data_IF_862805238184
#
_entry.id   IF_862805238184
#
_cell.length_a   1.000
_cell.length_b   1.000
_cell.length_c   1.000
_cell.angle_alpha   90.00
_cell.angle_beta   90.00
_cell.angle_gamma   90.00
#
_symmetry.space_group_name_H-M   'P 1'
#
loop_
_entity.id
_entity.type
_entity.pdbx_description
1 polymer ?
#
# COMPACT_ATOMS: atom_id res chain seq x y z
N UNK A 1 -4.97 -20.62 28.05
CA UNK A 1 -5.26 -19.29 27.19
C UNK A 1 -5.08 -19.91 25.57
N UNK A 2 -4.09 -20.10 24.85
CA UNK A 2 -4.28 -20.59 23.44
C UNK A 2 -4.73 -22.12 22.68
N UNK A 3 -5.19 -23.28 23.39
CA UNK A 3 -5.51 -24.09 23.61
C UNK A 3 -7.10 -23.90 23.38
N UNK A 4 -7.29 -23.06 24.44
CA UNK A 4 -8.76 -22.80 24.19
C UNK A 4 -9.21 -21.57 22.80
N UNK A 5 -8.03 -20.75 22.09
CA UNK A 5 -8.87 -19.99 21.48
C UNK A 5 -8.40 -20.96 20.09
N UNK A 6 -7.80 -21.89 19.90
CA UNK A 6 -7.62 -22.95 18.87
C UNK A 6 -8.93 -24.05 18.62
N UNK A 7 -9.56 -23.73 19.99
CA UNK A 7 -11.05 -24.99 20.22
C UNK A 7 -11.97 -23.47 19.83
N UNK A 8 -11.93 -22.53 20.10
CA UNK A 8 -12.99 -21.64 19.39
C UNK A 8 -12.75 -21.54 18.14
N UNK A 9 -11.82 -21.68 17.88
CA UNK A 9 -11.39 -20.74 16.06
C UNK A 9 -11.84 -19.70 15.63
N UNK A 10 -11.68 -19.36 14.11
CA UNK A 10 -12.21 -17.65 14.01
C UNK A 10 -13.34 -17.45 14.24
N UNK A 11 -13.99 -16.21 13.67
CA UNK A 11 -15.13 -15.37 13.81
C UNK A 11 -16.23 -16.98 13.14
N UNK A 12 -17.17 -16.48 13.37
CA UNK A 12 -18.36 -17.73 12.46
C UNK A 12 -18.47 -17.08 11.17
N UNK A 13 -18.58 -15.80 10.68
CA UNK A 13 -18.41 -15.16 8.74
C UNK A 13 -16.88 -15.79 8.40
N UNK A 14 -15.88 -15.93 8.93
CA UNK A 14 -14.79 -16.72 8.60
C UNK A 14 -15.30 -18.04 8.21
N UNK A 15 -15.82 -18.99 8.88
CA UNK A 15 -16.00 -20.44 8.85
C UNK A 15 -17.40 -20.12 7.49
N UNK A 16 -18.36 -19.29 7.51
CA UNK A 16 -19.25 -19.41 6.41
C UNK A 16 -18.52 -18.75 5.31
N UNK A 17 -18.07 -18.66 5.04
CA UNK A 17 -16.92 -17.78 4.00
C UNK A 17 -15.53 -18.64 3.62
N UNK A 18 -15.01 -20.08 4.51
CA UNK A 18 -14.28 -20.99 3.97
C UNK A 18 -13.39 -20.83 2.45
N UNK A 19 -14.05 -21.05 1.84
CA UNK A 19 -13.81 -21.48 0.46
C UNK A 19 -12.92 -19.93 -0.20
N UNK A 20 -13.43 -19.17 0.52
CA UNK A 20 -13.14 -17.59 -0.25
C UNK A 20 -11.62 -17.35 0.70
N UNK A 21 -11.78 -18.05 2.02
CA UNK A 21 -10.67 -17.33 2.67
C UNK A 21 -9.72 -18.92 2.03
N UNK A 22 -10.13 -19.65 2.22
CA UNK A 22 -8.50 -21.03 1.35
C UNK A 22 -8.25 -20.22 -0.24
N UNK A 23 -9.49 -19.81 -1.03
CA UNK A 23 -8.54 -18.72 -2.19
C UNK A 23 -7.29 -18.25 -1.74
N UNK A 24 -7.68 -17.61 -0.75
CA UNK A 24 -7.20 -15.91 -0.39
C UNK A 24 -5.37 -16.01 0.32
N UNK A 25 -5.85 -16.84 0.87
CA UNK A 25 -4.51 -17.47 1.80
C UNK A 25 -3.29 -18.55 0.60
N UNK A 26 -4.03 -19.26 -0.76
CA UNK A 26 -3.46 -19.38 -1.22
C UNK A 26 -2.64 -18.74 -2.41
N UNK A 27 -3.58 -17.30 -2.62
CA UNK A 27 -2.76 -16.70 -3.51
C UNK A 27 -1.73 -15.21 -2.16
N UNK A 28 -1.94 -15.48 -1.25
CA UNK A 28 -1.01 -14.79 -0.02
C UNK A 28 0.55 -15.73 0.29
N UNK A 29 0.31 -17.34 0.05
CA UNK A 29 0.95 -18.42 0.63
C UNK A 29 2.02 -17.98 -0.99
N UNK A 30 1.40 -18.00 -2.23
CA UNK A 30 2.17 -18.06 -3.56
C UNK A 30 2.85 -16.66 -3.58
N UNK A 31 2.74 -15.24 -2.83
CA UNK A 31 2.54 -14.29 -3.25
C UNK A 31 3.98 -13.74 -1.71
N UNK A 32 4.14 -14.75 -1.32
CA UNK A 32 5.06 -15.07 0.33
C UNK A 32 4.82 -13.99 1.15
N UNK A 33 3.48 -13.61 1.45
CA UNK A 33 3.26 -12.38 2.20
C UNK A 33 2.52 -13.09 3.61
N UNK A 34 2.33 -14.66 3.26
CA UNK A 34 1.87 -15.09 4.79
C UNK A 34 2.76 -16.33 4.57
N UNK A 35 2.59 -17.25 5.83
CA UNK A 35 3.20 -18.76 6.10
C UNK A 35 1.91 -19.17 6.69
N UNK A 36 1.43 -20.75 7.02
CA UNK A 36 0.27 -21.53 7.25
C UNK A 36 1.18 -22.54 7.89
N UNK A 37 1.17 -22.92 9.37
CA UNK A 37 1.46 -23.78 10.26
C UNK A 37 0.90 -24.44 10.73
N UNK A 38 1.12 -25.76 11.06
CA UNK A 38 0.03 -26.34 12.30
C UNK A 38 0.32 -26.32 13.45
N UNK A 39 -0.60 -25.77 14.05
CA UNK A 39 -0.83 -25.34 15.66
C UNK A 39 0.31 -25.99 16.56
N UNK A 40 0.49 -27.81 16.35
CA UNK A 40 1.68 -27.85 16.97
C UNK A 40 2.51 -27.77 17.05
N UNK A 41 2.93 -27.32 15.65
CA UNK A 41 4.57 -26.72 15.39
C UNK A 41 4.57 -25.49 16.47
N UNK A 42 3.86 -24.42 16.79
CA UNK A 42 3.80 -23.29 17.18
C UNK A 42 3.10 -22.93 18.28
N UNK A 43 2.57 -24.33 19.00
CA UNK A 43 1.91 -24.02 20.45
C UNK A 43 3.18 -24.14 21.60
N UNK A 44 4.24 -24.22 21.32
CA UNK A 44 5.24 -23.76 22.41
C UNK A 44 6.28 -22.85 22.34
N UNK A 45 5.95 -21.74 20.95
CA UNK A 45 6.60 -20.70 20.59
C UNK A 45 6.03 -19.76 21.93
N UNK A 46 7.22 -19.26 21.68
CA UNK A 46 7.33 -17.90 22.69
C UNK A 46 6.51 -16.76 21.89
N UNK A 47 5.84 -15.75 23.46
CA UNK A 47 4.89 -14.92 22.75
C UNK A 47 4.11 -14.96 21.23
N UNK A 48 3.65 -16.83 21.20
CA UNK A 48 2.79 -16.71 20.03
C UNK A 48 1.11 -16.91 20.49
N UNK A 49 0.45 -15.20 20.04
CA UNK A 49 -1.39 -14.83 20.04
C UNK A 49 -2.00 -15.31 18.77
N UNK A 50 -2.78 -15.19 19.08
CA UNK A 50 -3.99 -16.16 18.51
C UNK A 50 -5.09 -14.95 18.03
N UNK A 51 -5.20 -14.57 17.71
CA UNK A 51 -6.22 -13.70 16.92
C UNK A 51 -7.19 -14.22 15.85
N UNK A 52 -8.77 -14.22 15.81
CA UNK A 52 -9.69 -14.67 15.45
C UNK A 52 -9.57 -14.10 14.04
N UNK A 53 -9.83 -14.49 12.99
CA UNK A 53 -10.25 -14.09 11.45
C UNK A 53 -11.68 -13.84 11.35
N UNK A 54 -11.75 -13.13 10.75
CA UNK A 54 -13.09 -12.63 10.33
C UNK A 54 -13.13 -12.67 8.36
N UNK A 55 -14.56 -12.09 7.92
CA UNK A 55 -14.76 -11.70 7.08
C UNK A 55 -15.69 -11.02 6.82
N UNK A 56 -15.73 -9.84 5.80
CA UNK A 56 -17.09 -8.32 6.01
C UNK A 56 -16.77 -9.03 4.64
N UNK A 57 -18.22 -9.31 4.10
CA UNK A 57 -19.06 -9.56 2.63
C UNK A 57 -19.40 -7.77 2.14
N UNK A 58 -19.07 -7.49 0.55
CA UNK A 58 -18.94 -6.71 0.64
C UNK A 58 -20.39 -6.29 -0.76
N UNK A 59 -21.17 -5.29 -1.01
CA UNK A 59 -21.59 -4.93 -2.28
C UNK A 59 -21.25 -4.73 -3.51
N UNK A 60 -21.42 -5.66 -4.15
CA UNK A 60 -20.43 -5.08 -6.07
C UNK A 60 -19.13 -5.50 -5.40
N UNK A 61 -19.00 -6.08 -4.57
CA UNK A 61 -17.03 -6.02 -4.49
C UNK A 61 -16.76 -7.56 -3.95
N UNK A 62 -15.20 -8.20 -3.90
CA UNK A 62 -14.71 -9.41 -3.43
C UNK A 62 -15.09 -8.75 -2.05
N UNK A 63 -15.35 -9.80 -1.26
CA UNK A 63 -15.31 -9.82 0.47
C UNK A 63 -13.87 -9.58 0.92
N UNK A 64 -13.72 -8.88 1.84
CA UNK A 64 -12.75 -8.67 2.69
C UNK A 64 -12.22 -9.20 3.74
N UNK A 65 -10.66 -10.13 4.14
CA UNK A 65 -10.49 -10.26 5.33
C UNK A 65 -10.81 -9.37 6.20
N UNK A 66 -10.56 -9.82 7.75
CA UNK A 66 -10.31 -8.78 8.92
C UNK A 66 -9.75 -9.39 9.97
N UNK A 67 -8.76 -9.22 10.55
CA UNK A 67 -8.12 -9.55 11.71
C UNK A 67 -8.48 -9.04 13.11
N UNK A 68 -9.17 -9.31 14.16
CA UNK A 68 -9.43 -8.59 15.50
C UNK A 68 -7.90 -9.01 16.13
N UNK A 69 -6.77 -7.96 15.99
CA UNK A 69 -5.67 -8.34 16.15
C UNK A 69 -6.21 -7.61 18.16
N UNK A 70 -7.40 -6.95 18.68
CA UNK A 70 -7.47 -6.90 19.79
C UNK A 70 -8.04 -8.10 21.08
N UNK A 71 -8.06 -9.06 20.41
CA UNK A 71 -8.77 -10.08 20.57
C UNK A 71 -7.85 -10.74 21.94
N UNK A 72 -6.12 -10.73 21.17
CA UNK A 72 -5.52 -11.36 21.64
C UNK A 72 -3.80 -9.97 22.34
N UNK A 73 -4.79 -8.55 22.46
CA UNK A 73 -4.23 -7.71 22.98
C UNK A 73 -2.77 -6.83 21.91
N UNK A 74 -2.54 -7.48 20.64
CA UNK A 74 -1.88 -7.57 20.20
C UNK A 74 -1.66 -5.79 19.73
N UNK A 75 -2.55 -5.28 19.88
CA UNK A 75 -2.89 -3.39 19.23
C UNK A 75 -2.51 -2.73 20.98
N UNK A 76 -3.28 -3.05 22.19
CA UNK A 76 -3.07 -2.59 23.07
C UNK A 76 -2.08 -3.09 23.93
N UNK A 77 -1.45 -3.61 23.93
CA UNK A 77 0.22 -4.33 24.21
C UNK A 77 1.38 -3.70 23.17
N UNK A 78 0.85 -3.21 22.17
CA UNK A 78 1.68 -2.69 21.09
C UNK A 78 2.56 -1.46 21.34
N UNK A 79 3.75 -1.32 21.24
CA UNK A 79 4.46 0.07 21.93
C UNK A 79 4.42 0.73 20.54
N UNK A 80 3.55 1.86 20.73
CA UNK A 80 3.64 2.92 19.65
C UNK A 80 4.83 3.77 19.06
N UNK A 81 5.93 2.76 18.14
CA UNK A 81 7.40 3.14 18.05
C UNK A 81 7.40 3.66 16.34
N UNK A 82 6.22 3.64 15.75
CA UNK A 82 6.35 3.56 14.29
C UNK A 82 5.75 5.08 14.16
N UNK A 83 6.48 5.97 13.19
CA UNK A 83 5.95 7.08 12.93
C UNK A 83 4.52 7.68 13.07
N UNK A 84 3.83 8.18 13.32
CA UNK A 84 2.69 8.50 13.34
C UNK A 84 2.40 10.08 12.84
N UNK A 85 3.86 10.68 12.80
CA UNK A 85 3.65 12.30 12.25
C UNK A 85 3.97 12.01 10.47
N UNK A 86 3.94 10.68 10.32
CA UNK A 86 4.15 10.64 9.11
C UNK A 86 2.91 10.35 8.32
N UNK A 87 2.01 9.93 8.51
CA UNK A 87 0.44 9.93 8.55
C UNK A 87 -0.11 11.20 7.91
N UNK A 88 0.90 12.28 7.41
CA UNK A 88 0.37 13.63 6.83
C UNK A 88 -0.96 13.43 5.53
N UNK A 89 -1.11 11.97 5.09
CA UNK A 89 -2.48 12.11 4.29
C UNK A 89 -3.68 13.33 4.26
N UNK A 90 -4.13 13.79 5.59
CA UNK A 90 -5.27 14.23 5.60
C UNK A 90 -4.94 15.49 5.15
N UNK A 91 -3.81 15.63 4.50
CA UNK A 91 -3.67 17.48 3.97
C UNK A 91 -2.88 17.22 2.59
N UNK A 92 -3.05 16.28 2.14
CA UNK A 92 -2.45 15.83 0.50
C UNK A 92 -3.29 16.51 -0.09
N UNK A 93 -4.47 16.23 -0.49
CA UNK A 93 -5.57 17.05 -1.19
C UNK A 93 -5.69 18.58 -1.21
N UNK A 94 -5.29 18.93 -0.11
CA UNK A 94 -4.99 20.55 0.13
C UNK A 94 -3.76 21.01 -0.45
N UNK A 95 -2.63 20.37 -0.27
CA UNK A 95 -1.28 20.57 -1.18
C UNK A 95 -1.33 20.63 -2.41
N UNK A 96 -1.98 19.75 -2.89
CA UNK A 96 -1.97 19.33 -4.42
C UNK A 96 -3.11 20.54 -4.80
N UNK A 97 -3.92 20.73 -4.28
CA UNK A 97 -4.65 22.34 -4.81
C UNK A 97 -4.12 23.55 -4.80
N UNK A 98 -3.27 23.70 -3.83
CA UNK A 98 -2.69 24.61 -3.22
C UNK A 98 -1.82 25.23 -4.52
N UNK A 99 -0.92 23.63 -5.12
CA UNK A 99 0.43 24.14 -6.23
C UNK A 99 -0.18 24.19 -7.20
N UNK A 100 -1.83 23.33 -7.38
CA UNK A 100 -2.04 23.59 -8.96
C UNK A 100 -2.13 24.85 -9.25
N UNK A 101 -3.35 26.00 -8.06
CA UNK A 101 -4.12 27.41 -7.87
C UNK A 101 -2.42 28.32 -7.50
N UNK A 102 -1.82 28.25 -7.69
CA UNK A 102 0.04 28.62 -7.76
C UNK A 102 0.28 28.78 -8.54
N UNK A 103 0.45 27.42 -9.28
CA UNK A 103 1.25 27.05 -10.36
C UNK A 103 1.22 28.34 -11.88
N UNK A 104 2.51 28.53 -12.59
CA UNK A 104 2.34 30.08 -13.39
C UNK A 104 1.63 29.53 -14.68
N UNK A 105 0.67 29.95 -14.92
CA UNK A 105 -0.42 29.58 -16.63
C UNK A 105 0.89 29.37 -17.75
N UNK A 106 2.18 30.75 -17.56
CA UNK A 106 2.95 30.72 -18.73
C UNK A 106 3.21 29.53 -19.13
N UNK A 107 3.50 28.63 -18.27
CA UNK A 107 3.61 27.40 -18.80
C UNK A 107 2.74 26.03 -19.24
N UNK A 108 1.64 26.43 -19.19
CA UNK A 108 0.68 25.75 -19.64
C UNK A 108 -0.29 24.94 -18.60
N UNK A 109 -1.31 24.16 -18.60
CA UNK A 109 -1.75 23.55 -17.70
C UNK A 109 -0.69 22.51 -16.46
N UNK A 110 -1.64 22.61 -15.49
CA UNK A 110 -0.73 21.30 -14.63
C UNK A 110 -1.57 19.69 -14.97
N UNK A 111 -0.59 19.63 -15.72
CA UNK A 111 -1.00 17.82 -15.92
C UNK A 111 -0.65 17.08 -14.24
N UNK A 112 -1.79 16.04 -13.97
CA UNK A 112 -1.66 15.07 -12.61
C UNK A 112 -1.62 13.91 -13.25
N UNK A 113 -0.82 13.06 -12.82
CA UNK A 113 -0.73 11.76 -13.25
C UNK A 113 -0.83 10.96 -11.63
N UNK A 114 -2.00 9.74 -11.56
CA UNK A 114 -2.15 8.86 -10.14
C UNK A 114 -1.28 7.61 -10.52
N UNK A 115 -0.52 7.43 -9.72
CA UNK A 115 0.03 6.04 -9.75
C UNK A 115 -0.56 5.53 -7.94
N UNK A 116 -0.80 4.05 -8.01
CA UNK A 116 -1.13 3.47 -6.55
C UNK A 116 0.04 1.92 -6.67
N UNK A 117 -0.31 2.11 -5.05
CA UNK A 117 0.88 1.03 -5.20
C UNK A 117 -0.18 -0.20 -4.47
N UNK A 118 0.41 -1.50 -5.40
CA UNK A 118 -0.67 -2.43 -5.55
C UNK A 118 0.04 -3.62 -3.88
N UNK A 119 -0.46 -3.70 -3.11
CA UNK A 119 -0.89 -4.26 -2.24
C UNK A 119 0.33 -3.77 -1.18
N UNK A 120 -0.16 -2.65 -1.22
CA UNK A 120 1.25 -1.42 -0.12
C UNK A 120 1.40 -1.82 1.41
N UNK A 121 1.17 -2.38 2.38
CA UNK A 121 1.42 -2.78 2.96
C UNK A 121 2.17 -4.15 3.32
N UNK A 122 1.40 -4.88 2.28
CA UNK A 122 2.50 -6.25 2.53
C UNK A 122 3.83 -5.99 1.33
N UNK A 123 4.11 -4.99 0.93
CA UNK A 123 5.66 -4.37 0.91
C UNK A 123 6.57 -4.27 1.82
N UNK A 124 6.32 -3.94 2.98
CA UNK A 124 7.23 -4.12 4.21
C UNK A 124 6.98 -5.19 4.86
N UNK A 125 8.32 -6.18 5.09
CA UNK A 125 8.78 -7.43 5.94
C UNK A 125 8.42 -6.58 7.69
N UNK A 126 7.90 -7.61 8.24
CA UNK A 126 7.84 -8.21 9.57
C UNK A 126 9.01 -8.48 10.23
N UNK A 127 9.15 -8.36 11.44
CA UNK A 127 10.48 -8.45 11.76
C UNK A 127 10.10 -10.37 12.08
N UNK A 128 10.84 -11.10 11.49
CA UNK A 128 11.06 -12.71 11.93
C UNK A 128 10.43 -13.07 13.09
N UNK A 129 11.08 -12.68 14.43
CA UNK A 129 11.50 -12.29 15.28
C UNK A 129 9.54 -12.29 16.02
N UNK A 130 9.44 -10.95 15.47
CA UNK A 130 7.75 -10.78 16.21
C UNK A 130 6.48 -11.41 15.71
N UNK A 131 6.66 -12.07 14.39
CA UNK A 131 5.68 -12.81 13.59
C UNK A 131 4.83 -13.86 14.63
N UNK A 132 5.23 -14.66 15.27
CA UNK A 132 4.26 -15.54 15.96
C UNK A 132 3.39 -14.46 16.81
N UNK A 133 3.09 -13.10 17.21
CA UNK A 133 2.54 -12.35 17.93
C UNK A 133 1.46 -12.18 17.45
N UNK A 134 1.26 -12.31 15.73
CA UNK A 134 0.54 -12.05 14.68
C UNK A 134 -0.33 -13.47 14.31
N UNK A 135 -0.02 -14.45 14.88
CA UNK A 135 -0.64 -15.22 14.50
C UNK A 135 -2.73 -15.12 14.17
N UNK A 136 -2.67 -15.55 13.40
CA UNK A 136 -4.08 -15.79 12.53
C UNK A 136 -4.65 -17.05 12.46
N UNK A 137 -5.82 -17.12 13.30
CA UNK A 137 -6.77 -18.76 13.15
C UNK A 137 -7.72 -18.77 11.62
N UNK A 138 -7.31 -19.77 11.37
CA UNK A 138 -8.02 -20.40 10.02
C UNK A 138 -9.33 -21.09 10.31
N UNK A 139 -9.95 -21.06 9.57
CA UNK A 139 -11.86 -21.66 9.54
C UNK A 139 -10.64 -23.63 9.12
N UNK A 140 -11.52 -24.24 9.75
CA UNK A 140 -10.92 -25.95 9.60
C UNK A 140 -12.29 -26.55 9.58
N UNK A 141 -12.67 -27.78 9.04
CA UNK A 141 -13.66 -28.92 9.21
C UNK A 141 -13.51 -29.78 10.55
N UNK A 142 -13.82 -30.30 11.56
CA UNK A 142 -13.71 -30.76 12.75
C UNK A 142 -12.87 -31.99 12.68
N UNK A 143 -12.50 -32.56 11.61
CA UNK A 143 -11.34 -33.64 11.49
C UNK A 143 -10.24 -33.08 10.91
N UNK A 144 -9.51 -32.07 10.37
CA UNK A 144 -8.81 -31.18 10.16
C UNK A 144 -7.76 -30.57 11.15
N UNK A 145 -6.74 -30.89 11.20
CA UNK A 145 -5.23 -30.47 12.08
C UNK A 145 -5.82 -28.99 12.34
N UNK A 146 -5.59 -28.10 13.22
CA UNK A 146 -5.31 -26.80 13.09
C UNK A 146 -4.32 -26.00 12.84
N UNK A 147 -4.68 -25.15 12.15
CA UNK A 147 -3.64 -24.25 10.74
C UNK A 147 -3.70 -22.73 11.49
N UNK A 148 -2.55 -22.25 11.37
CA UNK A 148 -1.91 -21.19 11.49
C UNK A 148 -1.25 -20.12 10.66
N UNK A 149 -2.27 -19.23 10.45
CA UNK A 149 -1.41 -18.47 9.09
C UNK A 149 -0.79 -17.51 10.23
N UNK A 150 0.42 -16.57 9.27
CA UNK A 150 1.69 -16.36 10.03
C UNK A 150 2.05 -15.28 9.23
N UNK A 151 1.70 -13.66 9.14
CA UNK A 151 2.05 -12.70 8.33
C UNK A 151 3.03 -12.72 8.17
N UNK A 152 4.08 -12.28 6.94
CA UNK A 152 5.68 -12.24 7.01
C UNK A 152 5.49 -10.72 6.51
N UNK A 153 4.88 -9.80 6.54
CA UNK A 153 4.58 -8.27 5.77
C UNK A 153 3.65 -7.71 7.06
N UNK A 154 3.38 -6.40 6.98
CA UNK A 154 2.58 -5.50 7.55
C UNK A 154 1.01 -6.03 7.71
N UNK A 155 0.43 -6.63 8.63
CA UNK A 155 -1.06 -7.02 8.14
C UNK A 155 -1.68 -6.04 8.67
N UNK A 156 -2.76 -6.49 8.02
CA UNK A 156 -4.38 -5.16 8.56
C UNK A 156 -4.78 -5.33 9.18
N UNK A 157 -4.96 -4.19 10.13
CA UNK A 157 -5.85 -3.82 11.23
C UNK A 157 -4.63 -3.67 12.50
N UNK A 158 -3.29 -4.08 12.00
CA UNK A 158 -2.46 -3.94 13.45
C UNK A 158 -1.96 -1.60 13.01
N UNK A 159 -2.66 -1.57 14.38
CA UNK A 159 -1.90 -0.14 14.96
C UNK A 159 -0.90 0.44 14.32
N UNK A 160 0.57 -0.29 14.32
CA UNK A 160 1.69 0.18 13.51
C UNK A 160 1.97 -0.09 11.58
N UNK A 161 0.80 -0.70 11.65
CA UNK A 161 1.30 -0.89 10.29
C UNK A 161 0.50 0.31 9.32
N UNK A 162 -0.33 1.36 9.35
CA UNK A 162 -0.47 2.58 8.50
C UNK A 162 0.52 3.22 8.87
N UNK A 163 0.97 3.69 10.31
CA UNK A 163 2.65 4.92 10.31
C UNK A 163 3.84 4.52 9.53
N UNK A 164 4.02 2.76 9.80
CA UNK A 164 5.31 2.17 8.88
C UNK A 164 5.21 2.73 7.41
N UNK A 165 3.86 2.11 6.80
CA UNK A 165 3.94 1.93 5.51
C UNK A 165 3.64 3.41 5.04
N UNK A 166 3.34 4.31 6.22
CA UNK A 166 3.26 6.44 5.56
C UNK A 166 4.62 6.70 5.56
N UNK A 167 5.33 6.23 6.24
CA UNK A 167 6.47 6.72 6.52
C UNK A 167 7.83 6.35 5.24
N UNK A 168 7.12 4.99 4.86
CA UNK A 168 7.89 4.20 3.35
C UNK A 168 7.49 5.40 2.26
N UNK A 169 6.59 5.89 2.03
CA UNK A 169 5.50 6.12 0.86
C UNK A 169 6.03 7.56 1.27
N UNK A 170 5.79 8.15 2.29
CA UNK A 170 6.47 9.56 2.58
C UNK A 170 7.81 10.18 2.15
N UNK A 171 8.79 8.61 2.95
CA UNK A 171 10.01 8.95 2.36
C UNK A 171 10.48 8.59 0.42
N UNK A 172 9.64 8.07 -0.24
CA UNK A 172 9.50 7.86 -1.37
C UNK A 172 8.79 9.26 -1.89
N UNK A 173 8.14 9.78 -1.67
CA UNK A 173 7.66 11.83 -1.76
C UNK A 173 8.67 12.72 -1.93
N UNK A 174 9.36 12.11 -0.92
CA UNK A 174 10.41 13.39 -0.23
C UNK A 174 11.68 13.07 -1.46
N UNK A 175 12.34 11.85 -1.71
CA UNK A 175 13.53 11.36 -2.59
C UNK A 175 12.75 11.58 -4.24
N UNK A 176 11.59 11.14 -4.23
CA UNK A 176 11.28 11.79 -5.69
C UNK A 176 11.58 13.39 -5.82
N UNK A 177 11.14 14.45 -4.99
CA UNK A 177 10.90 16.02 -4.65
C UNK A 177 11.78 16.10 -4.76
N UNK A 178 13.02 15.79 -4.01
CA UNK A 178 14.59 16.09 -3.92
C UNK A 178 15.12 15.61 -5.27
N UNK A 179 14.86 15.05 -5.72
CA UNK A 179 15.88 14.46 -7.36
C UNK A 179 14.82 15.57 -8.28
N UNK A 180 13.59 15.89 -8.78
CA UNK A 180 13.20 16.61 -9.10
C UNK A 180 13.92 18.21 -9.01
N UNK A 181 13.79 18.97 -7.74
CA UNK A 181 14.62 19.92 -7.74
C UNK A 181 16.37 19.94 -8.04
N UNK A 182 16.75 18.58 -8.16
CA UNK A 182 18.18 18.79 -8.70
C UNK A 182 18.15 18.38 -10.20
N UNK A 183 17.20 18.36 -11.08
CA UNK A 183 16.75 18.39 -12.16
C UNK A 183 17.34 17.30 -12.83
N UNK A 184 17.23 15.41 -11.64
CA UNK A 184 17.75 14.23 -12.52
C UNK A 184 16.89 13.96 -13.31
N UNK A 185 17.69 13.69 -14.92
CA UNK A 185 17.14 13.18 -15.77
C UNK A 185 17.23 11.12 -15.79
N UNK A 186 16.04 10.58 -15.25
CA UNK A 186 16.24 9.28 -14.92
C UNK A 186 15.96 8.42 -16.34
N UNK A 187 16.57 7.27 -16.22
CA UNK A 187 16.20 5.91 -17.51
C UNK A 187 14.84 5.64 -18.05
N UNK A 188 14.85 5.48 -18.81
CA UNK A 188 13.58 4.28 -18.93
C UNK A 188 13.36 3.37 -18.05
N UNK A 189 11.51 3.34 -17.64
CA UNK A 189 11.77 2.60 -16.29
C UNK A 189 10.72 1.31 -17.05
N UNK A 190 10.73 0.02 -16.51
CA UNK A 190 9.81 -1.05 -16.81
C UNK A 190 8.55 -1.00 -17.06
N UNK A 191 7.71 -0.35 -16.31
CA UNK A 191 6.52 -0.03 -16.14
C UNK A 191 6.15 1.37 -16.83
N UNK A 192 6.79 2.27 -17.50
CA UNK A 192 6.68 3.16 -17.95
C UNK A 192 5.58 3.34 -19.32
N UNK A 193 5.57 2.40 -19.80
CA UNK A 193 4.70 2.21 -20.96
C UNK A 193 3.57 1.95 -20.59
N UNK A 194 3.23 0.72 -19.62
CA UNK A 194 2.21 0.27 -18.68
C UNK A 194 1.38 1.78 -17.94
N UNK A 195 2.44 2.59 -17.39
CA UNK A 195 1.51 3.64 -16.79
C UNK A 195 1.36 4.44 -17.86
N UNK A 196 1.96 4.26 -18.87
CA UNK A 196 1.33 5.63 -20.48
C UNK A 196 0.08 5.25 -20.87
N UNK A 197 -0.73 4.17 -20.46
CA UNK A 197 -1.95 3.46 -21.54
C UNK A 197 -2.74 4.39 -21.35
N UNK A 198 -3.54 4.95 -22.31
CA UNK A 198 -4.54 5.73 -22.03
C UNK A 198 -6.22 5.00 -21.21
N UNK A 199 -6.70 5.88 -21.12
CA UNK A 199 -7.93 5.54 -20.25
C UNK A 199 -8.98 4.74 -21.30
N UNK A 200 -10.23 3.71 -21.01
CA UNK A 200 -10.37 3.21 -22.23
C UNK A 200 -11.64 4.35 -22.90
N UNK A 201 -11.57 5.37 -22.01
CA UNK A 201 -13.21 6.34 -22.91
C UNK A 201 -12.30 7.77 -22.08
N UNK A 202 -11.27 7.62 -23.01
CA UNK A 202 -10.79 9.57 -22.99
C UNK A 202 -11.76 10.15 -23.83
N UNK A 203 -12.57 10.98 -23.20
CA UNK A 203 -13.50 11.67 -23.77
C UNK A 203 -12.61 12.79 -23.86
N UNK A 204 -11.73 13.51 -25.42
CA UNK A 204 -11.27 14.65 -25.27
C UNK A 204 -12.31 16.05 -25.27
N UNK A 205 -12.47 16.28 -23.52
CA UNK A 205 -12.22 17.01 -22.99
C UNK A 205 -11.58 18.14 -23.19
N UNK A 206 -11.35 18.95 -24.51
CA UNK A 206 -10.84 20.17 -24.37
C UNK A 206 -11.67 21.39 -22.93
N UNK A 207 -10.98 21.65 -22.27
CA UNK A 207 -11.76 22.49 -21.28
C UNK A 207 -10.72 23.44 -21.94
N UNK A 208 -11.49 24.55 -22.86
CA UNK A 208 -11.14 25.75 -22.80
C UNK A 208 -10.67 26.42 -21.71
N UNK A 209 -9.62 26.27 -21.11
CA UNK A 209 -9.08 27.00 -19.90
C UNK A 209 -9.12 28.66 -20.56
N UNK A 210 -10.55 28.97 -19.90
CA UNK A 210 -10.91 30.47 -19.50
C UNK A 210 -10.08 30.58 -18.31
N UNK A 211 -9.02 31.61 -18.54
CA UNK A 211 -7.85 32.04 -17.14
C UNK A 211 -7.33 32.99 -16.95
N UNK A 212 -7.97 34.51 -17.05
CA UNK A 212 -6.41 35.01 -16.12
C UNK A 212 -6.64 34.80 -14.76
N UNK A 213 -4.76 34.68 -14.91
CA UNK A 213 -4.09 34.36 -13.38
C UNK A 213 -5.32 35.16 -12.25
N UNK A 214 -6.05 34.50 -11.20
CA UNK A 214 -7.03 35.12 -10.00
C UNK A 214 -5.21 35.48 -8.90
N UNK A 215 -4.89 34.85 -9.22
CA UNK A 215 -3.39 35.90 -8.21
C UNK A 215 -1.68 35.84 -8.93
N UNK A 216 -1.22 36.21 -8.80
CA UNK A 216 0.36 36.36 -9.10
C UNK A 216 0.58 34.93 -8.63
N UNK A 217 1.43 34.54 -9.53
CA UNK A 217 1.95 33.16 -9.45
C UNK A 217 3.35 33.01 -8.54
N UNK A 218 2.92 32.28 -7.58
CA UNK A 218 3.88 31.75 -6.37
C UNK A 218 5.33 30.92 -7.19
N UNK A 219 4.66 30.39 -8.34
CA UNK A 219 6.21 29.71 -8.52
C UNK A 219 6.30 30.32 -9.72
N UNK A 220 8.07 30.73 -10.12
CA UNK A 220 8.37 31.72 -11.42
C UNK A 220 8.94 29.93 -12.30
N UNK A 221 8.76 29.19 -12.24
CA UNK A 221 9.28 28.00 -13.04
C UNK A 221 8.18 26.99 -13.51
N UNK A 222 8.14 25.63 -14.24
CA UNK A 222 7.03 24.73 -14.68
C UNK A 222 6.73 23.70 -13.01
N UNK A 223 5.91 23.29 -12.99
CA UNK A 223 6.27 23.27 -11.19
C UNK A 223 6.14 21.35 -12.14
N UNK A 224 7.20 20.83 -10.83
CA UNK A 224 7.39 19.23 -10.86
C UNK A 224 7.28 19.03 -9.43
N UNK A 225 6.26 18.17 -9.18
CA UNK A 225 6.07 17.71 -8.01
C UNK A 225 5.45 16.26 -7.30
N UNK A 226 5.40 15.51 -6.77
CA UNK A 226 4.46 14.26 -6.28
C UNK A 226 3.95 14.25 -4.81
N UNK A 227 2.83 14.41 -4.26
CA UNK A 227 2.47 14.21 -3.31
C UNK A 227 2.36 12.70 -2.90
N UNK A 228 1.65 12.03 -1.74
CA UNK A 228 0.65 11.08 -1.89
C UNK A 228 -0.27 10.72 -0.66
N UNK A 229 -0.83 10.25 -1.21
CA UNK A 229 -1.80 10.14 0.14
C UNK A 229 -2.56 8.45 0.29
N UNK A 230 -0.99 8.08 1.52
CA UNK A 230 -1.61 6.80 1.62
C UNK A 230 -0.80 6.10 0.56
N UNK A 231 -1.20 5.26 -0.46
CA UNK A 231 -0.71 4.70 -1.22
C UNK A 231 -0.67 5.48 -2.88
N UNK A 232 -1.71 6.50 -2.82
CA UNK A 232 -2.07 7.13 -4.07
C UNK A 232 -0.73 8.05 -4.21
N UNK A 233 -0.04 8.16 -4.69
CA UNK A 233 0.99 9.39 -5.08
C UNK A 233 0.07 9.51 -6.75
N UNK A 234 -0.05 11.12 -6.40
CA UNK A 234 -0.21 12.38 -7.29
C UNK A 234 0.90 13.03 -7.55
N UNK A 235 1.59 12.74 -8.39
CA UNK A 235 2.44 13.36 -9.21
C UNK A 235 1.66 15.05 -10.43
N UNK A 236 2.52 15.95 -9.56
CA UNK A 236 1.96 17.23 -10.61
C UNK A 236 2.98 17.62 -11.65
N UNK A 237 2.63 17.99 -12.69
CA UNK A 237 3.91 18.31 -13.72
C UNK A 237 3.60 19.34 -14.93
N UNK A 238 3.94 20.91 -15.21
CA UNK A 238 3.84 21.29 -16.49
C UNK A 238 4.78 21.09 -17.31
N UNK A 239 4.83 21.49 -18.56
CA UNK A 239 5.66 21.61 -19.44
C UNK A 239 5.27 20.37 -20.48
N UNK A 240 6.55 20.06 -21.56
CA UNK A 240 6.38 19.35 -22.96
C UNK A 240 6.14 17.92 -22.30
N UNK A 241 5.66 16.73 -23.36
CA UNK A 241 5.68 15.56 -23.07
C UNK A 241 6.89 14.96 -22.15
N UNK A 242 7.73 15.03 -22.75
CA UNK A 242 9.31 14.99 -22.35
C UNK A 242 9.62 15.05 -20.17
N UNK A 243 9.13 16.04 -20.26
CA UNK A 243 9.66 16.35 -18.73
C UNK A 243 8.13 15.73 -17.94
N UNK A 244 7.26 15.49 -18.15
CA UNK A 244 6.17 14.61 -17.54
C UNK A 244 6.39 13.25 -17.54
N UNK A 245 7.14 12.45 -18.67
CA UNK A 245 7.67 11.25 -18.78
C UNK A 245 9.23 11.10 -18.07
N UNK A 246 9.69 12.38 -17.63
CA UNK A 246 10.96 12.28 -16.70
C UNK A 246 10.16 12.36 -15.25
N UNK A 247 9.32 12.99 -14.73
CA UNK A 247 8.46 13.26 -13.99
C UNK A 247 8.54 11.34 -13.58
N UNK A 248 7.46 11.17 -13.99
CA UNK A 248 7.02 9.35 -14.07
C UNK A 248 8.26 8.40 -13.83
N UNK A 249 9.12 8.53 -14.58
CA UNK A 249 10.27 7.49 -14.35
C UNK A 249 11.04 8.29 -13.33
N UNK A 250 10.97 9.07 -12.87
CA UNK A 250 11.64 9.58 -11.26
C UNK A 250 10.93 8.89 -10.22
N UNK A 251 9.60 9.08 -10.33
CA UNK A 251 8.48 8.20 -8.97
C UNK A 251 8.82 6.78 -9.18
N UNK A 252 8.73 6.30 -10.82
CA UNK A 252 8.88 4.72 -10.41
C UNK A 252 10.50 4.33 -9.88
N UNK A 253 11.54 4.64 -10.26
CA UNK A 253 12.76 4.29 -10.18
C UNK A 253 12.44 4.65 -8.56
N UNK A 254 12.09 5.62 -7.83
CA UNK A 254 12.34 6.16 -6.38
C UNK A 254 10.93 5.15 -5.96
N UNK A 255 10.23 4.89 -6.26
CA UNK A 255 9.73 3.50 -5.53
C UNK A 255 10.44 2.32 -5.57
N UNK A 256 11.17 1.85 -6.92
CA UNK A 256 12.33 0.81 -6.76
C UNK A 256 13.03 0.80 -5.76
N UNK A 257 13.21 1.92 -5.42
CA UNK A 257 14.23 2.41 -4.23
C UNK A 257 13.77 2.17 -2.27
N UNK A 258 12.20 2.04 -2.60
CA UNK A 258 11.90 1.87 -1.63
C UNK A 258 11.08 0.36 -1.33
N UNK A 259 10.41 -0.08 -2.34
CA UNK A 259 9.51 -1.28 -2.25
C UNK A 259 10.62 -2.16 -3.19
N UNK A 260 10.71 -2.79 -3.11
CA UNK A 260 11.11 -4.22 -3.93
C UNK A 260 10.68 -4.32 -4.78
N UNK A 261 11.07 -4.38 -5.98
CA UNK A 261 10.42 -4.89 -7.61
C UNK A 261 10.61 -6.08 -7.25
N UNK A 262 9.94 -6.69 -8.78
CA UNK A 262 9.95 -7.97 -9.04
C UNK A 262 11.76 -8.68 -8.97
N UNK A 263 11.47 -9.81 -8.71
CA UNK A 263 12.98 -10.33 -8.98
C UNK A 263 12.73 -11.62 -9.78
N UNK A 264 13.72 -12.63 -10.49
CA UNK A 264 13.84 -13.60 -11.03
C UNK A 264 13.03 -15.01 -10.75
N UNK A 265 13.38 -14.86 -9.61
CA UNK A 265 13.24 -15.82 -8.36
C UNK A 265 11.89 -15.62 -8.06
N UNK A 266 10.91 -14.93 -7.95
CA UNK A 266 9.74 -14.75 -7.25
C UNK A 266 8.82 -16.12 -8.04
N UNK A 267 7.78 -15.87 -7.33
CA UNK A 267 6.61 -17.19 -7.67
C UNK A 267 5.70 -16.03 -9.05
N UNK A 268 5.06 -16.14 -9.78
CA UNK A 268 4.46 -15.63 -11.07
C UNK A 268 3.46 -14.97 -10.30
N UNK A 269 2.58 -15.39 -9.20
CA UNK A 269 1.67 -14.17 -8.71
C UNK A 269 2.13 -13.29 -8.03
N UNK A 270 3.61 -12.79 -7.75
CA UNK A 270 3.72 -11.94 -7.38
C UNK A 270 3.90 -10.67 -7.98
N UNK A 271 2.93 -9.53 -8.17
CA UNK A 271 2.86 -8.22 -8.77
C UNK A 271 4.68 -7.17 -8.64
N UNK A 272 4.31 -6.27 -9.56
CA UNK A 272 5.20 -5.15 -8.88
C UNK A 272 4.14 -4.63 -7.96
N UNK A 273 5.03 -3.43 -7.18
CA UNK A 273 4.51 -2.68 -6.48
C UNK A 273 4.08 -1.27 -7.16
#
# INVERSE_FOLDING_TARGET
MRDQAVLRGPHQSAKEYREFVRTEFVDFLQKRFWTILPYRLLRHLPNLRLSPLGVVPQRDRRPRLIVDLSYYFVNQECTPVAPKEAMQFGRALQRILWRILTANPDWGPVYLSKIDIADGFSRIKVTSRDVPKLGVLLPQEDDEEPMIALPLVLPMGWVNSPPYFSAATETAADIMNAQLGRHVVAPPHRLELVAATPPPDAATHQSQLVGSAIHPPHYRRPIQYADVYVDDFIGLSQGPPATRQNTLRILLHTLDMIFRPLAPLDHEARQEP
#
